data_IF_332318096679
#
_entry.id   IF_332318096679
#
_cell.length_a   1.000
_cell.length_b   1.000
_cell.length_c   1.000
_cell.angle_alpha   90.00
_cell.angle_beta   90.00
_cell.angle_gamma   90.00
#
_symmetry.space_group_name_H-M   'P 1'
#
loop_
_entity.id
_entity.type
_entity.pdbx_description
1 polymer ?
#
# COMPACT_ATOMS: atom_id res chain seq x y z
N UNK A 1 7.15 -13.97 -25.49
CA UNK A 1 6.13 -13.29 -25.36
C UNK A 1 6.05 -13.31 -23.83
N UNK A 2 6.78 -11.47 -23.54
CA UNK A 2 6.88 -11.19 -22.36
C UNK A 2 5.97 -10.33 -21.52
N UNK A 3 5.43 -11.29 -20.43
CA UNK A 3 4.68 -10.91 -18.96
C UNK A 3 5.46 -9.05 -18.54
N UNK A 4 4.87 -8.05 -18.19
CA UNK A 4 5.76 -7.16 -17.80
C UNK A 4 5.89 -7.44 -16.24
N UNK A 5 7.03 -6.90 -16.16
CA UNK A 5 7.39 -6.70 -14.25
C UNK A 5 6.37 -6.61 -13.62
N UNK A 6 5.61 -5.82 -14.36
CA UNK A 6 4.29 -5.44 -13.30
C UNK A 6 3.59 -6.24 -13.28
N UNK A 7 3.17 -7.02 -14.15
CA UNK A 7 2.06 -8.33 -14.41
C UNK A 7 2.75 -8.90 -13.76
N UNK A 8 3.71 -9.13 -13.15
CA UNK A 8 4.30 -10.63 -12.68
C UNK A 8 4.72 -10.10 -11.21
N UNK A 9 4.80 -9.06 -10.87
CA UNK A 9 4.59 -8.31 -9.58
C UNK A 9 2.88 -8.35 -8.99
N UNK A 10 2.50 -8.47 -9.62
CA UNK A 10 0.66 -7.86 -9.28
C UNK A 10 0.45 -9.50 -8.84
N UNK A 11 0.72 -10.33 -9.64
CA UNK A 11 0.48 -11.79 -9.27
C UNK A 11 0.95 -12.45 -8.01
N UNK A 12 2.42 -11.72 -7.76
CA UNK A 12 3.32 -11.82 -6.95
C UNK A 12 2.82 -11.32 -5.43
N UNK A 13 2.20 -10.54 -5.83
CA UNK A 13 1.33 -9.42 -4.42
C UNK A 13 0.11 -10.04 -4.07
N UNK A 14 -0.80 -10.90 -5.39
CA UNK A 14 -1.81 -11.67 -4.88
C UNK A 14 -1.46 -12.62 -4.16
N UNK A 15 -0.91 -13.43 -4.47
CA UNK A 15 -0.59 -14.76 -3.82
C UNK A 15 -0.10 -14.69 -2.24
N UNK A 16 1.10 -13.37 -2.42
CA UNK A 16 1.11 -13.21 -0.80
C UNK A 16 -0.02 -12.35 -0.26
N UNK A 17 -0.36 -11.85 -0.58
CA UNK A 17 -2.22 -11.46 0.07
C UNK A 17 -2.71 -12.82 0.38
N UNK A 18 -3.01 -14.05 -0.28
CA UNK A 18 -4.06 -15.31 0.21
C UNK A 18 -3.01 -15.93 0.24
N UNK A 19 -1.19 -15.94 0.46
CA UNK A 19 -0.62 -16.41 1.42
C UNK A 19 -0.96 -15.70 3.24
N UNK A 20 -1.00 -14.62 3.24
CA UNK A 20 -1.39 -13.71 4.32
C UNK A 20 -2.78 -13.95 5.05
N UNK A 21 -3.65 -14.10 4.28
CA UNK A 21 -4.86 -14.65 4.54
C UNK A 21 -5.16 -15.63 5.25
N UNK A 22 -4.48 -16.91 5.13
CA UNK A 22 -4.48 -17.93 5.99
C UNK A 22 -3.93 -17.52 7.69
N UNK A 23 -4.82 -18.29 8.40
CA UNK A 23 -4.46 -17.77 10.24
C UNK A 23 -3.05 -18.68 10.23
N UNK A 24 -2.52 -19.36 9.95
CA UNK A 24 -1.51 -19.94 9.77
C UNK A 24 0.05 -19.21 9.63
N UNK A 25 0.01 -18.47 8.96
CA UNK A 25 0.95 -17.62 8.20
C UNK A 25 1.31 -16.45 8.80
N UNK A 26 2.08 -15.89 10.08
CA UNK A 26 2.25 -14.76 10.39
C UNK A 26 3.26 -13.76 9.22
N UNK A 27 3.62 -14.10 8.53
CA UNK A 27 4.25 -13.28 7.30
C UNK A 27 4.75 -13.92 6.13
N UNK A 28 5.07 -12.96 4.88
CA UNK A 28 5.41 -13.62 3.51
C UNK A 28 5.75 -12.05 2.97
N UNK A 29 6.94 -12.44 2.26
CA UNK A 29 7.64 -11.56 1.81
C UNK A 29 8.23 -12.16 0.60
N UNK A 30 7.77 -10.82 -0.54
CA UNK A 30 8.96 -10.93 -2.25
C UNK A 30 10.11 -10.67 -1.82
N UNK A 31 10.83 -11.56 -2.83
CA UNK A 31 12.37 -11.84 -3.36
C UNK A 31 12.70 -11.17 -4.29
N UNK A 32 13.62 -10.33 -4.50
CA UNK A 32 14.00 -10.31 -6.16
C UNK A 32 13.53 -9.47 -6.81
N UNK A 33 12.04 -8.75 -6.19
CA UNK A 33 11.38 -7.87 -6.84
C UNK A 33 12.02 -6.03 -6.71
N UNK A 34 12.21 -6.53 -8.05
CA UNK A 34 12.45 -4.54 -7.93
C UNK A 34 11.61 -3.51 -7.15
N UNK A 35 12.00 -2.37 -6.42
CA UNK A 35 11.40 -1.49 -5.82
C UNK A 35 10.51 -0.60 -6.59
N UNK A 36 9.40 -0.53 -6.78
CA UNK A 36 8.54 0.30 -7.31
C UNK A 36 8.90 1.69 -6.76
N UNK A 37 9.03 2.17 -7.76
CA UNK A 37 9.44 4.12 -7.29
C UNK A 37 7.88 4.65 -7.80
N UNK A 38 7.61 5.69 -7.12
CA UNK A 38 6.06 6.50 -7.76
C UNK A 38 6.70 8.23 -7.15
N UNK A 39 7.16 8.61 -8.31
CA UNK A 39 7.04 9.78 -8.70
C UNK A 39 6.04 10.49 -8.44
N UNK A 40 5.74 11.99 -7.50
CA UNK A 40 4.73 12.33 -6.73
C UNK A 40 5.15 14.29 -7.20
N UNK A 41 5.10 14.35 -8.56
CA UNK A 41 5.48 15.87 -9.45
C UNK A 41 3.92 16.88 -9.36
N UNK A 42 4.48 18.11 -8.24
CA UNK A 42 3.16 19.05 -7.96
C UNK A 42 4.20 20.69 -8.16
N UNK A 43 3.27 21.60 -9.04
CA UNK A 43 3.39 22.76 -9.11
C UNK A 43 3.78 23.37 -8.06
N UNK A 44 4.97 24.40 -7.96
CA UNK A 44 5.19 25.56 -7.08
C UNK A 44 3.71 26.47 -6.96
N UNK A 45 3.34 26.38 -8.00
CA UNK A 45 2.26 27.61 -8.03
C UNK A 45 0.52 26.85 -7.10
N UNK A 46 0.90 25.70 -7.32
CA UNK A 46 -0.10 24.73 -6.40
C UNK A 46 -0.11 24.76 -5.29
N UNK A 47 0.85 24.40 -4.94
CA UNK A 47 1.73 24.41 -3.37
C UNK A 47 0.98 25.82 -2.81
N UNK A 48 1.34 26.73 -3.22
CA UNK A 48 1.18 28.17 -2.89
C UNK A 48 -0.21 28.55 -3.01
N UNK A 49 -0.95 28.19 -4.29
CA UNK A 49 -2.33 28.25 -3.67
C UNK A 49 -3.13 27.82 -2.96
N UNK A 50 -2.75 26.64 -2.11
CA UNK A 50 -3.68 25.92 -1.21
C UNK A 50 -2.44 26.09 0.20
N UNK A 51 -1.63 26.73 0.48
CA UNK A 51 -0.75 26.89 1.40
C UNK A 51 0.25 26.01 1.74
N UNK A 52 0.31 24.89 1.07
CA UNK A 52 1.40 23.62 1.16
C UNK A 52 2.59 23.73 1.03
N UNK A 53 3.18 23.18 1.86
CA UNK A 53 4.70 22.60 1.46
C UNK A 53 5.03 21.28 0.60
N UNK A 54 6.14 21.12 0.13
CA UNK A 54 6.00 19.45 -0.28
C UNK A 54 5.94 18.79 0.80
N UNK A 55 6.64 18.98 1.65
CA UNK A 55 6.87 18.07 3.17
C UNK A 55 5.39 17.72 3.20
N UNK A 56 4.30 18.68 3.33
CA UNK A 56 3.27 18.85 4.26
C UNK A 56 2.65 17.62 2.98
N UNK A 57 3.29 17.92 2.00
CA UNK A 57 1.68 16.69 0.50
C UNK A 57 2.75 15.45 1.13
N UNK A 58 4.11 15.33 1.49
CA UNK A 58 4.72 13.72 1.62
C UNK A 58 3.85 13.33 2.85
N UNK A 59 3.99 14.42 3.86
CA UNK A 59 3.70 13.53 5.50
C UNK A 59 1.90 13.14 4.85
N UNK A 60 1.30 14.04 4.30
CA UNK A 60 -0.33 13.57 3.82
C UNK A 60 -0.33 11.91 3.59
N UNK A 61 0.40 12.03 2.26
CA UNK A 61 0.51 11.12 1.24
C UNK A 61 1.15 9.39 2.83
N UNK A 62 1.85 9.68 2.94
CA UNK A 62 2.71 8.88 4.15
C UNK A 62 1.61 8.21 5.50
N UNK A 63 0.61 9.27 5.90
CA UNK A 63 -0.39 8.60 6.57
C UNK A 63 -1.71 8.19 6.30
N UNK A 64 -2.16 8.75 4.49
CA UNK A 64 -3.05 8.35 4.34
C UNK A 64 -2.83 6.66 3.38
N UNK A 65 -1.54 6.49 2.98
CA UNK A 65 -1.07 5.28 2.10
C UNK A 65 -0.87 4.15 2.74
N UNK A 66 -1.23 4.00 3.88
CA UNK A 66 -0.52 3.14 4.60
C UNK A 66 -1.87 1.36 4.98
N UNK A 67 -1.01 0.57 5.15
CA UNK A 67 -1.57 -0.59 5.63
C UNK A 67 -1.64 -1.22 7.06
N UNK A 68 -2.58 -1.19 7.84
CA UNK A 68 -1.85 -1.64 9.29
C UNK A 68 -2.68 -2.99 9.55
N UNK A 69 -1.91 -3.84 10.30
CA UNK A 69 -2.28 -4.86 11.00
C UNK A 69 -3.27 -4.82 12.32
N UNK A 70 -4.08 -5.07 12.04
CA UNK A 70 -4.89 -4.34 13.31
C UNK A 70 -5.01 -5.66 14.57
N UNK A 71 -4.42 -6.57 14.67
CA UNK A 71 -4.11 -7.99 15.18
C UNK A 71 -5.01 -8.92 15.16
N UNK A 72 -5.15 -9.54 16.18
CA UNK A 72 -6.14 -10.87 16.36
C UNK A 72 -7.35 -10.66 17.38
N UNK A 73 -8.59 -10.69 17.15
CA UNK A 73 -9.71 -10.56 18.46
C UNK A 73 -9.54 -12.47 18.74
N UNK A 74 -9.63 -12.69 19.66
CA UNK A 74 -10.15 -14.17 19.95
C UNK A 74 -11.31 -14.09 20.64
N UNK A 75 -12.55 -15.26 20.16
CA UNK A 75 -14.27 -14.90 20.81
C UNK A 75 -13.83 -16.62 20.92
N UNK A 76 -15.08 -17.08 21.82
CA UNK A 76 -15.08 -18.65 22.25
C UNK A 76 -15.26 -19.28 20.58
N UNK A 77 -15.87 -19.04 19.83
CA UNK A 77 -15.58 -19.53 18.13
C UNK A 77 -14.49 -19.32 17.19
N UNK A 78 -13.41 -18.96 17.84
CA UNK A 78 -12.10 -18.71 16.87
C UNK A 78 -11.30 -17.53 16.89
N UNK A 79 -10.12 -17.13 16.69
CA UNK A 79 -9.15 -16.07 15.68
C UNK A 79 -9.94 -15.43 14.56
N UNK A 80 -10.14 -14.25 14.79
CA UNK A 80 -10.21 -12.99 13.37
C UNK A 80 -9.07 -11.97 13.86
N UNK A 81 -8.77 -12.43 12.22
CA UNK A 81 -7.53 -11.26 11.86
C UNK A 81 -8.58 -10.33 11.80
N UNK A 82 -7.53 -8.46 12.31
CA UNK A 82 -8.00 -7.52 11.41
C UNK A 82 -6.90 -6.98 11.00
N UNK A 83 -7.27 -6.00 9.71
CA UNK A 83 -6.50 -5.10 9.48
C UNK A 83 -7.40 -4.19 8.76
N UNK A 84 -6.38 -3.03 8.59
CA UNK A 84 -6.49 -1.89 8.25
C UNK A 84 -6.27 -1.17 6.77
N UNK A 85 -7.04 -1.62 5.52
CA UNK A 85 -6.32 -1.62 4.26
C UNK A 85 -6.71 0.01 3.49
N UNK A 86 -5.84 0.68 3.24
CA UNK A 86 -6.15 1.95 2.42
C UNK A 86 -4.72 2.30 1.88
N UNK A 87 -3.81 1.18 1.62
CA UNK A 87 -2.69 1.22 0.82
C UNK A 87 -3.28 1.28 -0.80
N UNK A 88 -2.54 2.20 -1.60
CA UNK A 88 -2.71 2.03 -2.68
C UNK A 88 -0.94 1.82 -3.63
N UNK A 89 -1.30 0.98 -4.39
CA UNK A 89 -0.30 0.70 -5.69
C UNK A 89 0.33 1.48 -6.92
N UNK A 90 -0.80 1.79 -7.42
CA UNK A 90 -0.42 2.97 -8.49
C UNK A 90 -0.60 4.20 -8.41
N UNK A 91 0.29 4.94 -9.14
CA UNK A 91 -0.15 6.67 -8.83
C UNK A 91 -1.32 7.24 -9.21
N UNK A 92 -2.35 6.49 -10.19
CA UNK A 92 -3.34 7.32 -10.17
C UNK A 92 -4.34 7.18 -9.04
N UNK A 93 -3.99 6.26 -8.23
CA UNK A 93 -4.91 5.79 -6.98
C UNK A 93 -4.48 6.32 -5.59
N UNK A 94 -2.98 6.52 -6.21
CA UNK A 94 -2.70 7.35 -5.01
C UNK A 94 -2.87 8.98 -4.82
N UNK A 95 -3.16 10.05 -6.06
CA UNK A 95 -4.03 10.99 -6.75
C UNK A 95 -5.36 11.22 -5.79
N UNK A 96 -5.86 10.04 -5.72
CA UNK A 96 -7.00 10.32 -4.91
C UNK A 96 -7.17 10.14 -3.46
N UNK A 97 -5.94 10.32 -2.91
CA UNK A 97 -6.03 10.46 -1.52
C UNK A 97 -6.21 11.82 -1.02
N UNK A 98 -7.04 11.72 -0.16
CA UNK A 98 -7.71 13.09 0.40
C UNK A 98 -6.44 14.57 1.06
#
# INVERSE_FOLDING_TARGET
GGVSESELRDVAELVRDDLLASPAVSAANLQGARDYEIDIEISERMLRKYGLSLRNVADIVRRENLELPGGTIRGESGEILLRGKNKRYVGDEIATLP
#
